data_IF_967611974975
#
_entry.id   IF_967611974975
#
_cell.length_a   1.000
_cell.length_b   1.000
_cell.length_c   1.000
_cell.angle_alpha   90.00
_cell.angle_beta   90.00
_cell.angle_gamma   90.00
#
_symmetry.space_group_name_H-M   'P 1'
#
loop_
_entity.id
_entity.type
_entity.pdbx_description
1 polymer ?
#
# COMPACT_ATOMS: atom_id res chain seq x y z
N UNK A 1 33.09 53.43 1.26
CA UNK A 1 32.95 51.88 1.74
C UNK A 1 32.09 51.70 2.14
N UNK A 2 30.51 52.46 1.81
CA UNK A 2 29.23 51.73 2.40
C UNK A 2 28.69 50.70 1.85
N UNK A 3 28.95 50.62 0.75
CA UNK A 3 28.41 49.60 -1.06
C UNK A 3 28.59 48.35 -0.64
N UNK A 4 29.85 47.81 0.05
CA UNK A 4 29.87 46.49 0.61
C UNK A 4 29.49 45.34 1.25
N UNK A 5 28.73 46.82 2.59
CA UNK A 5 29.03 45.54 3.73
C UNK A 5 26.91 45.13 3.08
N UNK A 6 26.58 46.16 2.59
CA UNK A 6 24.72 45.90 1.94
C UNK A 6 25.13 44.82 1.34
N UNK A 7 25.52 44.86 0.30
CA UNK A 7 25.82 43.13 -0.42
C UNK A 7 25.95 42.00 -0.01
N UNK A 8 27.05 42.08 1.24
CA UNK A 8 27.36 40.89 1.60
C UNK A 8 26.38 40.35 2.58
N UNK A 9 25.59 41.56 3.43
CA UNK A 9 24.37 41.69 4.31
C UNK A 9 23.26 40.64 3.24
N UNK A 10 22.83 41.46 2.24
CA UNK A 10 21.95 40.99 0.85
C UNK A 10 22.27 39.24 1.13
N UNK A 11 23.76 38.52 0.48
CA UNK A 11 23.89 37.41 -0.10
C UNK A 11 23.46 36.49 1.06
N UNK A 12 24.22 37.10 2.54
CA UNK A 12 23.90 36.06 3.80
C UNK A 12 22.43 35.80 3.97
N UNK A 13 21.72 36.93 3.99
CA UNK A 13 20.86 36.81 3.91
C UNK A 13 19.78 36.00 3.11
N UNK A 14 19.98 36.02 1.91
CA UNK A 14 19.27 35.35 0.54
C UNK A 14 19.89 33.10 0.92
N UNK A 15 21.11 33.36 1.84
CA UNK A 15 21.96 31.64 2.26
C UNK A 15 20.41 31.08 2.89
N UNK A 16 20.42 32.17 3.56
CA UNK A 16 20.10 31.41 5.07
C UNK A 16 18.27 31.30 5.06
N UNK A 17 17.57 31.93 4.13
CA UNK A 17 16.43 31.42 3.42
C UNK A 17 16.46 30.35 2.22
N UNK A 18 17.64 30.06 1.64
CA UNK A 18 17.85 29.15 0.92
C UNK A 18 17.74 27.33 1.66
N UNK A 19 18.57 27.80 2.90
CA UNK A 19 18.60 26.71 3.71
C UNK A 19 17.12 26.17 4.62
N UNK A 20 16.79 27.17 4.68
CA UNK A 20 15.27 26.93 5.36
C UNK A 20 14.22 26.45 4.26
N UNK A 21 14.52 26.37 3.12
CA UNK A 21 13.45 25.92 2.10
C UNK A 21 13.52 24.32 1.90
N UNK A 22 15.01 24.21 1.71
CA UNK A 22 15.17 22.26 1.58
C UNK A 22 15.19 21.24 2.24
N UNK A 23 14.43 21.81 3.92
CA UNK A 23 14.01 20.86 4.35
C UNK A 23 12.70 20.18 4.06
N UNK A 24 11.81 19.97 3.16
CA UNK A 24 10.29 19.40 3.15
C UNK A 24 10.70 17.61 3.56
N UNK A 25 10.91 17.17 4.43
CA UNK A 25 11.58 15.51 4.34
C UNK A 25 11.69 14.88 5.20
N UNK A 26 11.29 15.14 6.32
CA UNK A 26 10.43 14.10 7.22
C UNK A 26 9.22 14.02 7.45
N UNK A 27 8.40 13.53 5.67
CA UNK A 27 7.18 13.29 6.20
C UNK A 27 7.14 12.03 7.27
N UNK A 28 6.87 12.05 8.21
CA UNK A 28 6.01 11.00 9.18
C UNK A 28 5.56 9.42 8.66
N UNK A 29 6.52 8.71 8.17
CA UNK A 29 5.76 7.31 7.56
C UNK A 29 4.93 6.96 8.10
N UNK A 30 3.41 7.36 7.46
CA UNK A 30 2.36 7.22 7.99
C UNK A 30 1.67 6.01 8.09
N UNK A 31 1.22 5.65 9.54
CA UNK A 31 1.09 3.94 9.81
C UNK A 31 0.03 3.17 7.98
N UNK A 32 0.97 2.79 7.47
CA UNK A 32 0.49 2.39 5.96
C UNK A 32 -0.28 1.26 5.89
N UNK A 33 -1.83 1.33 5.67
CA UNK A 33 -2.58 0.18 5.14
C UNK A 33 -2.31 0.63 3.56
N UNK A 34 -1.49 -0.37 2.89
CA UNK A 34 -1.98 -0.02 1.13
C UNK A 34 -3.05 -0.04 0.73
N UNK A 35 -3.73 0.96 0.00
CA UNK A 35 -4.90 1.28 -0.45
C UNK A 35 -4.59 1.18 -2.15
N UNK A 36 -5.78 1.86 -2.85
CA UNK A 36 -5.84 1.71 -3.94
C UNK A 36 -5.08 2.75 -5.02
N UNK A 37 -4.75 4.23 -4.04
CA UNK A 37 -3.92 5.37 -4.06
C UNK A 37 -2.57 4.70 -4.41
N UNK A 38 -2.16 4.03 -3.19
CA UNK A 38 -0.29 3.53 -3.01
C UNK A 38 -0.23 2.39 -4.32
N UNK A 39 -1.58 1.11 -4.49
CA UNK A 39 -1.46 0.46 -5.12
C UNK A 39 -1.22 0.86 -6.78
N UNK A 40 -1.91 1.88 -7.36
CA UNK A 40 -1.15 2.41 -8.38
C UNK A 40 -0.68 2.61 -9.03
N UNK A 41 0.47 3.40 -8.33
CA UNK A 41 1.83 4.10 -8.20
C UNK A 41 3.02 2.56 -8.33
N UNK A 42 2.70 1.24 -7.74
CA UNK A 42 3.62 -0.02 -7.69
C UNK A 42 3.85 -0.15 -8.98
N UNK A 43 4.77 -0.83 -9.24
CA UNK A 43 5.57 -1.61 -10.44
C UNK A 43 4.67 -2.92 -10.18
N UNK A 44 4.41 -3.49 -11.40
CA UNK A 44 4.25 -4.73 -11.48
C UNK A 44 4.52 -6.04 -10.40
N UNK A 45 5.95 -5.53 -10.74
CA UNK A 45 6.95 -6.89 -9.72
C UNK A 45 6.10 -6.70 -8.02
N UNK A 46 6.13 -5.13 -7.64
CA UNK A 46 6.04 -4.68 -6.36
C UNK A 46 4.84 -5.35 -6.03
N UNK A 47 3.77 -4.96 -6.90
CA UNK A 47 2.06 -5.87 -6.45
C UNK A 47 2.14 -7.29 -6.25
N UNK A 48 2.86 -7.80 -7.14
CA UNK A 48 2.99 -9.46 -7.48
C UNK A 48 3.76 -9.63 -5.92
N UNK A 49 5.17 -8.79 -5.50
CA UNK A 49 5.73 -9.44 -4.39
C UNK A 49 4.77 -8.94 -2.59
N UNK A 50 3.96 -7.98 -3.49
CA UNK A 50 3.05 -7.87 -2.08
C UNK A 50 1.89 -8.80 -1.91
N UNK A 51 1.12 -9.43 -3.08
CA UNK A 51 0.55 -10.75 -2.99
C UNK A 51 1.27 -11.93 -2.14
N UNK A 52 2.55 -12.17 -2.71
CA UNK A 52 3.01 -13.45 -2.36
C UNK A 52 3.33 -12.98 -1.03
N UNK A 53 4.00 -11.55 -0.75
CA UNK A 53 4.05 -11.69 1.11
C UNK A 53 2.87 -11.81 1.69
N UNK A 54 1.87 -11.42 1.67
CA UNK A 54 0.26 -11.66 2.20
C UNK A 54 0.56 -13.09 2.05
N UNK A 55 0.13 -13.89 1.20
CA UNK A 55 0.14 -15.50 1.14
C UNK A 55 1.21 -16.28 2.02
N UNK A 56 2.06 -15.66 2.37
CA UNK A 56 3.52 -16.43 3.00
C UNK A 56 3.22 -16.09 4.15
N UNK A 57 2.73 -14.93 4.84
CA UNK A 57 2.07 -14.34 5.78
C UNK A 57 0.90 -15.43 6.29
N UNK A 58 -0.09 -15.21 5.68
CA UNK A 58 -1.20 -16.58 5.89
C UNK A 58 -1.08 -17.84 5.88
N UNK A 59 -0.03 -18.36 5.09
CA UNK A 59 0.28 -19.73 5.37
C UNK A 59 1.34 -19.99 6.40
N UNK A 60 2.11 -19.26 6.90
CA UNK A 60 2.74 -19.12 8.07
C UNK A 60 1.88 -18.99 9.23
N UNK A 61 0.51 -17.73 9.39
CA UNK A 61 0.16 -18.03 10.56
C UNK A 61 -0.92 -19.26 10.71
N UNK A 62 -1.13 -20.34 9.25
CA UNK A 62 -1.21 -21.40 9.85
C UNK A 62 -0.57 -22.33 10.04
N UNK A 63 0.47 -22.39 9.62
CA UNK A 63 1.24 -23.37 10.27
C UNK A 63 1.53 -23.55 11.65
N UNK A 64 2.07 -22.48 12.05
CA UNK A 64 1.99 -22.17 13.77
C UNK A 64 0.90 -22.02 14.37
N UNK A 65 -0.13 -21.99 14.33
CA UNK A 65 -1.70 -21.84 14.41
C UNK A 65 -2.27 -23.16 15.78
N UNK A 66 -1.71 -24.49 15.34
CA UNK A 66 -1.53 -25.77 16.31
C UNK A 66 -3.29 -26.24 16.26
N UNK A 67 -3.73 -27.42 16.70
CA UNK A 67 -4.76 -28.01 16.54
C UNK A 67 -5.66 -27.51 18.00
N UNK A 68 -6.94 -26.48 17.59
CA UNK A 68 -7.64 -25.98 18.34
C UNK A 68 -7.99 -24.51 17.78
N UNK A 69 -7.39 -23.81 16.97
CA UNK A 69 -7.63 -22.70 16.39
C UNK A 69 -8.62 -22.45 15.49
N UNK A 70 -9.42 -21.43 16.26
CA UNK A 70 -11.41 -21.65 15.42
C UNK A 70 -10.81 -21.07 14.17
N UNK A 71 -11.79 -21.37 13.51
CA UNK A 71 -12.28 -20.60 11.77
C UNK A 71 -11.18 -19.32 11.45
N UNK A 72 -9.70 -19.53 10.51
CA UNK A 72 -8.57 -18.75 10.87
C UNK A 72 -9.29 -17.99 9.03
N UNK A 73 -9.50 -16.79 9.29
CA UNK A 73 -9.64 -15.99 7.58
C UNK A 73 -8.58 -16.31 7.09
N UNK A 74 -6.73 -16.62 7.37
CA UNK A 74 -5.86 -16.83 7.12
C UNK A 74 -5.67 -17.89 6.46
N UNK A 75 -6.31 -19.28 6.89
CA UNK A 75 -6.39 -20.62 6.04
C UNK A 75 -7.32 -20.54 5.18
N UNK A 76 -8.17 -20.35 5.47
CA UNK A 76 -9.50 -19.89 4.05
C UNK A 76 -8.62 -18.87 2.72
N UNK A 77 -7.49 -17.61 3.36
CA UNK A 77 -7.51 -17.20 2.36
C UNK A 77 -5.55 -17.90 1.52
N UNK A 78 -4.86 -18.64 2.58
CA UNK A 78 -4.11 -19.14 2.06
C UNK A 78 -5.27 -20.65 0.75
N UNK A 79 -6.06 -21.21 1.31
CA UNK A 79 -6.66 -22.41 0.63
C UNK A 79 -7.13 -22.00 -1.22
N UNK A 80 -7.66 -20.88 -1.10
CA UNK A 80 -8.16 -19.84 -2.21
C UNK A 80 -7.00 -19.48 -2.67
N UNK A 81 -6.10 -18.46 -2.39
CA UNK A 81 -5.24 -18.34 -2.91
C UNK A 81 -4.08 -18.99 -3.76
N UNK A 82 -4.01 -20.35 -3.14
CA UNK A 82 -2.66 -21.24 -3.57
C UNK A 82 -3.25 -21.78 -4.43
N UNK A 83 -4.62 -21.74 -5.10
CA UNK A 83 -5.44 -22.12 -6.02
C UNK A 83 -5.33 -21.33 -7.31
N UNK A 84 -5.01 -20.31 -6.99
CA UNK A 84 -4.88 -19.29 -7.95
C UNK A 84 -3.38 -18.44 -8.66
N UNK A 85 -3.17 -18.50 -9.85
CA UNK A 85 -1.87 -17.44 -9.90
C UNK A 85 -1.84 -16.21 -9.71
N UNK A 86 -0.79 -15.79 -8.90
CA UNK A 86 -0.45 -14.06 -8.57
C UNK A 86 -0.81 -13.30 -9.23
N UNK A 87 -0.88 -13.39 -10.39
CA UNK A 87 -1.39 -12.71 -11.63
C UNK A 87 -2.86 -12.04 -12.22
N UNK A 88 -3.37 -13.36 -11.93
CA UNK A 88 -5.09 -13.01 -11.61
C UNK A 88 -5.52 -12.13 -10.68
N UNK A 89 -4.66 -12.51 -9.27
CA UNK A 89 -4.98 -11.63 -8.28
C UNK A 89 -4.94 -10.46 -8.09
N UNK A 90 -3.76 -10.47 -8.79
CA UNK A 90 -3.47 -8.66 -8.76
C UNK A 90 -4.44 -8.00 -10.28
N UNK A 91 -4.41 -8.86 -11.40
CA UNK A 91 -5.85 -8.29 -12.14
C UNK A 91 -7.03 -7.88 -11.15
N UNK A 92 -7.37 -8.89 -10.39
CA UNK A 92 -8.96 -8.50 -9.96
C UNK A 92 -8.39 -7.67 -9.18
N UNK A 93 -7.80 -7.35 -8.11
CA UNK A 93 -7.69 -5.94 -7.27
C UNK A 93 -7.38 -4.49 -8.02
N UNK A 94 -6.76 -4.83 -9.61
CA UNK A 94 -6.64 -3.92 -10.43
C UNK A 94 -8.01 -3.45 -11.18
N UNK A 95 -8.89 -4.28 -11.56
CA UNK A 95 -10.19 -4.20 -11.90
C UNK A 95 -11.01 -3.51 -10.88
N UNK A 96 -10.81 -3.96 -9.67
CA UNK A 96 -11.53 -3.11 -8.42
C UNK A 96 -11.51 -1.58 -8.59
N UNK A 97 -10.51 -1.06 -8.42
CA UNK A 97 -9.90 0.37 -8.37
C UNK A 97 -10.44 0.86 -9.50
N UNK A 98 -10.13 0.47 -10.64
CA UNK A 98 -10.66 0.64 -12.28
C UNK A 98 -12.70 0.92 -12.15
N UNK A 99 -13.04 -0.20 -11.53
CA UNK A 99 -14.66 -0.32 -11.02
C UNK A 99 -15.36 0.54 -10.47
N UNK A 100 -14.60 0.69 -9.32
CA UNK A 100 -14.99 1.50 -8.11
C UNK A 100 -13.87 2.82 -8.01
N UNK A 101 -13.77 3.85 -9.04
CA UNK A 101 -13.04 4.91 -8.33
C UNK A 101 -13.10 6.10 -6.89
N UNK A 102 -14.03 5.55 -6.58
CA UNK A 102 -14.99 6.48 -5.18
C UNK A 102 -14.66 5.67 -4.01
N UNK A 103 -13.72 4.45 -4.16
CA UNK A 103 -13.56 3.29 -3.31
C UNK A 103 -12.07 3.16 -3.27
N UNK A 104 -11.25 4.31 -3.66
CA UNK A 104 -9.71 4.08 -3.82
C UNK A 104 -9.14 4.44 -2.42
N UNK A 105 -9.60 4.41 -1.72
CA UNK A 105 -8.98 4.39 0.15
C UNK A 105 -9.14 2.63 0.33
N UNK A 106 -10.47 2.06 -0.05
CA UNK A 106 -10.49 0.73 0.10
C UNK A 106 -8.79 -0.12 0.80
N UNK A 107 -8.64 -0.78 1.47
CA UNK A 107 -7.19 -1.47 1.80
C UNK A 107 -7.25 -2.78 0.14
N UNK A 108 -6.39 -2.76 0.00
CA UNK A 108 -5.74 -3.77 -1.08
C UNK A 108 -5.72 -5.30 -0.18
N UNK A 109 -5.58 -5.45 1.40
CA UNK A 109 -5.90 -6.82 1.66
C UNK A 109 -7.42 -6.51 1.24
N UNK A 110 -7.96 -6.27 1.92
CA UNK A 110 -9.78 -6.24 1.83
C UNK A 110 -10.19 -6.44 0.70
N UNK A 111 -9.56 -5.65 -0.36
CA UNK A 111 -10.18 -6.09 -2.24
C UNK A 111 -9.59 -7.33 -2.63
N UNK A 112 -8.34 -7.90 -1.83
CA UNK A 112 -7.77 -9.14 -2.08
C UNK A 112 -9.09 -10.09 -1.80
N UNK A 113 -9.34 -9.96 -0.32
CA UNK A 113 -10.24 -11.19 0.14
C UNK A 113 -11.55 -10.96 -0.53
N UNK A 114 -12.15 -9.89 -1.17
CA UNK A 114 -13.25 -9.34 -1.41
C UNK A 114 -13.52 -10.10 -2.67
N UNK A 115 -12.54 -9.82 -3.56
CA UNK A 115 -12.02 -10.19 -4.92
C UNK A 115 -11.99 -11.35 -5.94
N UNK A 116 -10.41 -11.79 -5.24
CA UNK A 116 -9.66 -13.40 -5.07
C UNK A 116 -10.24 -14.31 -4.65
N UNK A 117 -10.83 -14.05 -3.60
CA UNK A 117 -11.79 -15.22 -2.74
C UNK A 117 -13.19 -15.22 -2.72
N UNK A 118 -13.99 -16.24 -2.01
CA UNK A 118 -15.28 -15.90 -1.37
C UNK A 118 -15.60 -15.96 -0.40
N UNK A 119 -14.44 -15.37 0.37
CA UNK A 119 -14.59 -15.34 2.03
C UNK A 119 -15.36 -14.38 2.50
N UNK A 120 -15.76 -13.00 1.38
CA UNK A 120 -16.51 -12.39 1.72
C UNK A 120 -17.52 -12.39 0.90
N UNK A 121 -19.13 -12.25 1.18
CA UNK A 121 -20.43 -12.21 0.27
C UNK A 121 -20.07 -11.52 -0.77
N UNK A 122 -20.21 -11.15 -2.04
CA UNK A 122 -20.43 -10.15 -3.33
C UNK A 122 -20.60 -8.91 -2.76
N UNK A 123 -19.97 -7.52 -3.22
CA UNK A 123 -20.28 -6.20 -2.91
C UNK A 123 -21.73 -5.92 -3.44
N UNK A 124 -22.82 -5.76 -3.11
CA UNK A 124 -24.13 -5.06 -3.90
C UNK A 124 -23.67 -4.43 -5.09
N UNK A 125 -23.71 -4.67 -6.42
CA UNK A 125 -23.50 -4.19 -7.63
C UNK A 125 -24.49 -2.88 -7.34
N UNK A 126 -23.62 -1.65 -7.68
CA UNK A 126 -24.00 -0.26 -8.14
C UNK A 126 -25.33 -0.55 -8.97
#
# INVERSE_FOLDING_TARGET
MHRVNSFRLFVLSCLVLVLIVVFPGWAAEQAFILDGTLWQDLSYDARITYVKGVCNMADFECQIGGAGRGFCVAKMLVEELKAKAVGDVVKDIDQYYQENPEKIKTSVLEVMVRRATKLCPPEPTK
#
